data_IF_018129565639
#
_entry.id   IF_018129565639
#
_cell.length_a   1.000
_cell.length_b   1.000
_cell.length_c   1.000
_cell.angle_alpha   90.00
_cell.angle_beta   90.00
_cell.angle_gamma   90.00
#
_symmetry.space_group_name_H-M   'P 1'
#
loop_
_entity.id
_entity.type
_entity.pdbx_description
1 polymer ?
#
# COMPACT_ATOMS: atom_id res chain seq x y z
N UNK A 1 -1.30 21.19 13.95
CA UNK A 1 -0.33 19.38 14.34
C UNK A 1 0.04 19.66 13.11
N UNK A 2 0.99 19.51 12.84
CA UNK A 2 2.51 18.45 12.10
C UNK A 2 2.80 17.49 11.69
N UNK A 3 2.97 17.24 10.71
CA UNK A 3 3.42 15.63 10.02
C UNK A 3 4.47 15.11 11.51
N UNK A 4 5.66 16.43 11.52
CA UNK A 4 6.56 15.70 12.60
C UNK A 4 5.84 15.12 14.00
N UNK A 5 4.97 15.96 14.59
CA UNK A 5 4.09 15.39 15.93
C UNK A 5 3.56 14.23 15.91
N UNK A 6 3.37 13.56 14.52
CA UNK A 6 2.77 12.33 14.45
C UNK A 6 3.58 10.76 14.26
N UNK A 7 4.97 11.11 15.14
CA UNK A 7 5.35 9.98 15.38
C UNK A 7 5.85 9.56 14.01
N UNK A 8 6.04 10.30 12.79
CA UNK A 8 6.51 9.54 11.73
C UNK A 8 8.44 9.24 11.42
N UNK A 9 9.17 8.17 11.14
CA UNK A 9 9.85 8.57 10.77
C UNK A 9 10.87 9.45 9.79
N UNK A 10 12.07 10.15 10.58
CA UNK A 10 12.46 11.06 9.39
C UNK A 10 12.78 10.88 8.06
N UNK A 11 13.18 9.57 7.23
CA UNK A 11 13.22 9.38 6.21
C UNK A 11 11.79 9.48 5.29
N UNK A 12 10.64 9.14 6.02
CA UNK A 12 9.52 9.57 5.53
C UNK A 12 9.54 10.57 5.85
N UNK A 13 9.68 11.92 6.43
CA UNK A 13 9.20 13.05 7.14
C UNK A 13 10.19 13.51 5.72
N UNK A 14 11.19 13.24 5.46
CA UNK A 14 11.86 13.81 4.35
C UNK A 14 11.05 13.86 3.08
N UNK A 15 10.67 13.12 2.74
CA UNK A 15 9.67 12.30 1.29
C UNK A 15 8.75 13.11 1.45
N UNK A 16 7.91 13.64 2.73
CA UNK A 16 6.04 13.96 2.65
C UNK A 16 7.02 15.65 2.35
N UNK A 17 8.17 15.97 2.89
CA UNK A 17 8.30 17.60 2.52
C UNK A 17 8.57 17.87 1.23
N UNK A 18 9.39 16.64 0.77
CA UNK A 18 9.73 16.88 -0.65
C UNK A 18 7.86 16.78 -1.81
N UNK A 19 7.53 16.22 -1.01
CA UNK A 19 5.68 15.96 -1.64
C UNK A 19 4.61 17.38 -1.24
N UNK A 20 5.94 18.33 -0.69
CA UNK A 20 5.46 19.28 0.18
C UNK A 20 3.36 19.22 0.50
N UNK A 21 4.02 18.38 1.62
CA UNK A 21 3.08 17.42 2.59
C UNK A 21 3.18 18.44 3.74
N UNK A 22 2.50 19.72 3.66
CA UNK A 22 2.77 20.86 5.48
C UNK A 22 2.12 20.44 6.38
N UNK A 23 0.55 20.22 6.47
CA UNK A 23 -0.47 19.82 7.45
C UNK A 23 -1.08 18.37 6.90
N UNK A 24 -1.67 17.28 8.40
CA UNK A 24 -1.80 16.70 8.50
C UNK A 24 -3.23 16.76 7.91
N UNK A 25 -4.20 16.42 6.69
CA UNK A 25 -5.77 16.09 7.00
C UNK A 25 -6.19 15.31 8.16
N UNK A 26 -7.32 15.66 8.23
CA UNK A 26 -8.04 14.88 9.69
C UNK A 26 -7.98 13.52 9.97
N UNK A 27 -8.09 13.01 8.43
CA UNK A 27 -8.23 11.51 8.68
C UNK A 27 -6.51 10.96 8.89
N UNK A 28 -5.49 11.90 8.50
CA UNK A 28 -4.57 11.19 8.36
C UNK A 28 -4.01 11.72 10.18
N UNK A 29 -4.49 12.09 10.81
CA UNK A 29 -4.15 13.21 12.01
C UNK A 29 -4.67 11.78 13.06
N UNK A 30 -5.93 11.36 12.58
CA UNK A 30 -6.79 10.47 13.05
C UNK A 30 -6.27 9.10 13.42
N UNK A 31 -5.76 8.60 12.08
CA UNK A 31 -5.45 7.57 11.38
C UNK A 31 -3.94 6.92 11.84
N UNK A 32 -2.66 7.77 11.39
CA UNK A 32 -1.43 7.54 11.20
C UNK A 32 -0.83 6.89 12.63
N UNK A 33 -1.28 7.49 14.23
CA UNK A 33 -0.59 7.53 15.21
C UNK A 33 -1.18 6.07 15.89
N UNK A 34 -2.83 5.48 15.50
CA UNK A 34 -2.99 4.28 16.12
C UNK A 34 -2.35 3.00 14.95
N UNK A 35 -2.43 3.54 13.37
CA UNK A 35 -2.22 2.61 12.53
C UNK A 35 -0.42 2.07 12.68
N UNK A 36 0.71 3.07 12.87
CA UNK A 36 1.25 2.92 13.37
C UNK A 36 1.69 2.23 14.83
N UNK A 37 0.74 2.13 15.65
CA UNK A 37 0.89 1.26 17.18
C UNK A 37 0.14 -0.13 16.78
N UNK A 38 0.19 -0.07 15.38
CA UNK A 38 -0.69 -1.72 14.73
C UNK A 38 -1.78 -1.86 15.31
N UNK A 39 -3.10 -0.41 15.68
CA UNK A 39 -3.85 -1.10 15.61
C UNK A 39 -4.93 -0.99 14.32
N UNK A 40 -5.94 -1.39 14.08
CA UNK A 40 -6.87 -1.64 13.00
C UNK A 40 -8.13 -0.65 12.58
N UNK A 41 -7.98 0.35 11.42
CA UNK A 41 -9.04 1.43 11.86
C UNK A 41 -10.08 1.06 10.51
N UNK A 42 -11.11 1.45 10.76
CA UNK A 42 -12.03 1.92 9.23
C UNK A 42 -11.84 3.37 8.85
N UNK A 43 -11.72 4.06 7.96
CA UNK A 43 -11.51 5.15 7.81
C UNK A 43 -12.60 5.80 6.56
N UNK A 44 -14.16 5.92 7.01
CA UNK A 44 -14.87 6.89 6.04
C UNK A 44 -14.57 8.80 6.08
N UNK A 45 -14.08 8.75 4.52
CA UNK A 45 -14.14 9.67 4.33
C UNK A 45 -13.90 9.62 2.76
N UNK A 46 -14.13 11.21 2.06
CA UNK A 46 -14.42 11.42 0.82
C UNK A 46 -13.19 11.12 0.01
N UNK A 47 -13.28 10.53 -1.07
CA UNK A 47 -11.76 11.04 -2.30
C UNK A 47 -11.27 12.08 -2.08
N UNK A 48 -10.04 12.40 -2.19
CA UNK A 48 -8.66 13.45 -2.14
C UNK A 48 -9.23 14.21 -0.85
N UNK A 49 -9.22 13.40 0.40
CA UNK A 49 -9.26 13.68 1.36
C UNK A 49 -7.41 13.36 2.51
N UNK A 50 -6.80 13.03 1.47
CA UNK A 50 -5.67 12.19 1.78
C UNK A 50 -5.70 10.88 2.50
N UNK A 51 -6.68 10.18 2.18
CA UNK A 51 -6.90 8.53 2.46
C UNK A 51 -5.28 8.16 2.38
N UNK A 52 -4.52 8.09 1.07
CA UNK A 52 -3.69 7.37 0.60
C UNK A 52 -2.68 7.54 1.92
N UNK A 53 -2.55 8.76 2.09
CA UNK A 53 -0.77 8.92 3.58
C UNK A 53 -1.39 8.18 4.15
N UNK A 54 -2.99 8.51 4.67
CA UNK A 54 -2.94 8.43 6.11
C UNK A 54 -2.71 6.60 6.04
N UNK A 55 -2.87 5.55 5.12
CA UNK A 55 -2.75 4.06 5.32
C UNK A 55 -1.25 3.96 4.63
N UNK A 56 -0.84 4.69 3.97
CA UNK A 56 0.86 4.45 3.32
C UNK A 56 1.85 4.64 4.36
N UNK A 57 1.78 6.08 4.51
CA UNK A 57 2.67 6.14 5.90
C UNK A 57 2.97 5.52 6.83
N UNK A 58 1.69 4.98 7.31
CA UNK A 58 1.99 3.95 8.76
C UNK A 58 2.61 2.39 8.34
N UNK A 59 2.23 2.21 7.35
CA UNK A 59 2.91 0.72 5.90
C UNK A 59 4.09 0.66 5.92
N UNK A 60 4.64 1.91 5.21
CA UNK A 60 5.70 2.37 5.04
C UNK A 60 6.86 1.73 6.33
N UNK A 61 6.46 2.65 7.78
CA UNK A 61 7.36 2.85 8.47
C UNK A 61 7.62 1.04 9.03
N UNK A 62 6.21 0.69 9.39
CA UNK A 62 6.34 -0.74 10.00
C UNK A 62 7.02 -1.78 8.89
N UNK A 63 6.66 -1.33 8.19
CA UNK A 63 7.80 -2.78 7.19
C UNK A 63 9.06 -1.85 6.67
N UNK A 64 9.46 -1.22 7.19
CA UNK A 64 10.84 -0.76 7.17
C UNK A 64 11.55 -1.10 9.13
N UNK A 65 10.65 -1.06 9.82
CA UNK A 65 11.64 -1.47 10.90
C UNK A 65 11.52 -3.26 11.17
N UNK A 66 10.90 -3.79 9.92
CA UNK A 66 10.44 -5.44 9.96
C UNK A 66 11.51 -5.87 9.32
N UNK A 67 12.44 -6.92 10.61
CA UNK A 67 13.57 -7.86 9.61
C UNK A 67 13.11 -9.04 9.43
N UNK A 68 13.00 -9.29 7.61
CA UNK A 68 12.63 -10.13 7.53
C UNK A 68 13.69 -11.33 6.94
N UNK A 69 13.07 -12.54 6.84
CA UNK A 69 13.76 -13.40 6.04
C UNK A 69 13.56 -13.75 4.31
N UNK A 70 14.51 -12.97 3.68
CA UNK A 70 14.69 -13.48 2.16
C UNK A 70 14.91 -15.06 1.56
N UNK A 71 13.70 -15.39 0.98
CA UNK A 71 13.80 -16.22 0.46
C UNK A 71 14.74 -16.19 -0.77
N UNK A 72 15.57 -16.81 -1.32
CA UNK A 72 15.91 -16.52 -2.10
C UNK A 72 16.57 -15.41 -2.72
N UNK A 73 16.68 -14.65 -1.67
CA UNK A 73 17.30 -13.42 -1.83
C UNK A 73 15.76 -12.45 -2.40
N UNK A 74 14.50 -12.70 -2.43
CA UNK A 74 13.56 -11.88 -2.58
C UNK A 74 12.53 -11.64 -0.89
N UNK A 75 12.21 -10.02 -1.18
CA UNK A 75 11.59 -9.90 -0.32
C UNK A 75 9.91 -10.62 -0.55
N UNK A 76 9.40 -11.37 0.61
CA UNK A 76 8.04 -11.54 0.11
C UNK A 76 6.88 -10.75 0.02
N UNK A 77 5.32 -10.80 -0.14
CA UNK A 77 5.07 -9.51 -0.17
C UNK A 77 4.31 -9.73 1.48
N UNK A 78 4.13 -8.34 2.06
CA UNK A 78 4.24 -7.97 3.61
C UNK A 78 2.84 -7.27 3.50
N UNK A 79 2.61 -6.03 2.51
CA UNK A 79 1.01 -5.70 2.36
C UNK A 79 0.60 -5.72 1.49
N UNK A 80 -0.74 -5.47 1.45
CA UNK A 80 -1.25 -5.88 0.03
C UNK A 80 -2.64 -4.56 0.11
N UNK A 81 -3.19 -3.69 -0.69
CA UNK A 81 -3.60 -3.05 -0.70
C UNK A 81 -4.89 -3.14 -2.10
N UNK A 82 -6.09 -3.41 -1.79
CA UNK A 82 -7.13 -3.68 -2.60
C UNK A 82 -7.82 -2.15 -2.85
N UNK A 83 -7.56 -2.11 -4.22
CA UNK A 83 -8.46 -0.97 -5.09
C UNK A 83 -9.58 -1.23 -6.42
N UNK A 84 -10.58 -0.72 -6.41
CA UNK A 84 -11.61 -1.27 -7.33
C UNK A 84 -11.00 -0.75 -8.80
N UNK A 85 -9.96 0.12 -9.43
CA UNK A 85 -9.83 0.40 -10.25
C UNK A 85 -8.67 0.50 -10.81
N UNK A 86 -7.94 0.34 -11.89
CA UNK A 86 -6.54 0.56 -12.59
C UNK A 86 -5.98 1.83 -12.00
N UNK A 87 -6.74 2.85 -12.27
CA UNK A 87 -6.35 4.55 -11.62
C UNK A 87 -6.14 4.41 -10.70
N UNK A 88 -6.73 4.57 -9.14
CA UNK A 88 -6.62 3.77 -8.22
C UNK A 88 -5.40 3.88 -7.75
N UNK A 89 -5.16 2.30 -8.66
CA UNK A 89 -4.12 1.45 -8.43
C UNK A 89 -2.75 2.12 -8.51
N UNK A 90 -2.76 2.89 -9.51
CA UNK A 90 -1.43 3.32 -10.12
C UNK A 90 -1.34 4.50 -9.51
N UNK A 91 -2.41 5.54 -9.14
CA UNK A 91 -1.91 6.34 -7.61
C UNK A 91 -1.72 6.21 -6.06
N UNK A 92 -2.36 5.35 -6.12
CA UNK A 92 -1.92 4.79 -4.85
C UNK A 92 -0.29 4.13 -4.84
N UNK A 93 0.09 3.27 -5.64
CA UNK A 93 1.41 2.96 -5.93
C UNK A 93 2.41 4.13 -6.14
N UNK A 94 2.06 5.16 -6.63
CA UNK A 94 2.68 6.46 -6.77
C UNK A 94 2.75 7.12 -5.60
N UNK A 95 2.09 7.12 -4.83
CA UNK A 95 1.81 7.57 -3.48
C UNK A 95 3.10 6.76 -2.58
N UNK A 96 2.97 5.53 -2.38
CA UNK A 96 4.00 4.42 -1.64
C UNK A 96 5.25 4.48 -2.79
N UNK A 97 5.67 5.12 -3.61
CA UNK A 97 6.98 5.25 -4.24
C UNK A 97 7.29 6.74 -3.38
N UNK A 98 6.22 7.56 -3.66
CA UNK A 98 6.81 8.91 -2.98
C UNK A 98 7.19 9.37 -1.93
N UNK A 99 5.94 8.45 -1.08
CA UNK A 99 6.39 8.94 0.51
C UNK A 99 7.51 7.54 0.68
N UNK A 100 7.93 6.26 0.32
CA UNK A 100 8.88 5.71 -0.11
C UNK A 100 10.61 6.04 -0.03
N UNK A 101 10.55 6.74 -0.97
CA UNK A 101 11.68 6.82 -1.82
C UNK A 101 13.10 6.49 -1.00
N UNK A 102 12.89 7.30 0.35
CA UNK A 102 13.74 7.03 1.40
C UNK A 102 14.19 6.15 2.28
N UNK A 103 13.62 5.18 1.91
CA UNK A 103 13.36 3.32 2.62
C UNK A 103 13.78 2.66 1.44
N UNK A 104 14.07 1.56 2.03
CA UNK A 104 14.26 0.11 1.10
C UNK A 104 13.45 -0.89 1.01
N UNK A 105 11.96 -0.73 0.61
CA UNK A 105 11.40 -1.39 0.08
C UNK A 105 10.46 -1.18 -1.36
N UNK A 106 10.28 -2.52 -1.87
CA UNK A 106 9.87 -2.31 -2.98
C UNK A 106 8.11 -2.29 -3.54
N UNK A 107 7.75 -1.78 -3.98
CA UNK A 107 6.05 -1.48 -4.48
C UNK A 107 6.02 -1.63 -5.88
N UNK A 108 5.01 -2.74 -5.75
CA UNK A 108 4.55 -3.09 -7.30
C UNK A 108 3.09 -2.91 -7.48
N UNK A 109 2.58 -2.47 -9.08
CA UNK A 109 0.93 -2.63 -8.58
C UNK A 109 0.61 -3.27 -10.09
N UNK A 110 -0.42 -3.99 -9.48
CA UNK A 110 -0.86 -5.11 -10.86
C UNK A 110 -2.35 -5.04 -11.13
N UNK A 111 -2.97 -4.76 -12.02
CA UNK A 111 -4.82 -4.36 -12.37
C UNK A 111 -4.18 -5.62 -14.28
N UNK A 112 -6.03 -5.87 -14.36
CA UNK A 112 -6.36 -5.89 -15.62
C UNK A 112 -6.48 -5.20 -16.60
N UNK A 113 -6.76 -5.79 -18.27
CA UNK A 113 -6.40 -5.10 -19.54
C UNK A 113 -5.33 -4.41 -19.25
N UNK A 114 -4.16 -5.13 -19.05
CA UNK A 114 -2.64 -5.15 -20.07
C UNK A 114 -2.26 -6.26 -19.41
N UNK A 115 -0.73 -6.45 -20.62
CA UNK A 115 0.00 -7.50 -20.47
C UNK A 115 0.32 -7.74 -19.10
N UNK A 116 -0.09 -9.13 -18.73
CA UNK A 116 0.36 -9.89 -17.54
C UNK A 116 2.10 -10.03 -17.43
N UNK A 117 2.84 -10.10 -18.33
CA UNK A 117 4.60 -9.91 -18.19
C UNK A 117 5.19 -9.24 -17.80
N UNK A 118 4.76 -8.11 -17.66
CA UNK A 118 5.67 -7.13 -16.68
C UNK A 118 5.32 -7.42 -15.61
N UNK A 119 3.92 -7.54 -15.01
CA UNK A 119 3.38 -7.85 -13.60
C UNK A 119 4.32 -8.83 -12.67
N UNK A 120 4.50 -9.85 -13.51
CA UNK A 120 4.86 -11.29 -13.79
C UNK A 120 6.50 -11.26 -13.02
N UNK A 121 7.24 -10.18 -14.04
CA UNK A 121 8.46 -9.74 -13.73
C UNK A 121 8.89 -9.23 -12.66
N UNK A 122 8.11 -8.16 -12.22
CA UNK A 122 8.16 -7.53 -11.03
C UNK A 122 8.07 -8.64 -9.91
N UNK A 123 6.77 -9.19 -9.84
CA UNK A 123 6.96 -10.21 -8.46
C UNK A 123 8.00 -11.24 -8.49
N UNK A 124 8.62 -12.28 -9.58
CA UNK A 124 9.97 -12.54 -9.87
C UNK A 124 10.74 -11.76 -9.23
N UNK A 125 10.81 -10.38 -9.27
CA UNK A 125 12.01 -9.54 -8.80
C UNK A 125 12.01 -9.62 -7.35
N UNK A 126 11.04 -9.66 -6.15
CA UNK A 126 10.61 -9.74 -4.86
C UNK A 126 10.13 -8.66 -4.32
N UNK A 127 9.08 -8.25 -4.16
CA UNK A 127 8.50 -7.16 -3.98
C UNK A 127 7.81 -6.76 -2.19
N UNK A 128 8.16 -5.45 -1.48
CA UNK A 128 7.49 -5.60 -0.16
C UNK A 128 6.05 -4.93 0.08
N UNK A 129 5.26 -4.58 -0.99
CA UNK A 129 4.10 -3.73 -0.95
C UNK A 129 3.41 -4.33 -2.24
N UNK A 130 2.00 -4.40 -2.34
CA UNK A 130 1.68 -4.70 -3.75
C UNK A 130 0.13 -4.27 -3.75
N UNK A 131 -0.02 -3.24 -4.74
CA UNK A 131 -1.22 -3.04 -4.83
C UNK A 131 -1.73 -3.32 -5.73
N UNK A 132 -2.94 -3.46 -5.89
CA UNK A 132 -3.68 -4.27 -6.46
C UNK A 132 -4.95 -4.05 -6.35
N UNK A 133 -6.12 -4.53 -8.49
CA UNK A 133 -7.13 -4.81 -8.43
C UNK A 133 -7.32 -5.93 -7.64
N UNK A 134 -8.36 -6.38 -7.25
CA UNK A 134 -9.20 -7.69 -7.09
C UNK A 134 -9.21 -8.85 -8.06
N UNK A 135 -9.66 -8.75 -9.54
CA UNK A 135 -9.57 -9.76 -10.75
C UNK A 135 -8.20 -10.17 -11.00
N UNK A 136 -7.07 -9.25 -11.16
CA UNK A 136 -5.23 -9.41 -11.41
C UNK A 136 -5.20 -10.32 -10.57
N UNK A 137 -5.36 -10.07 -9.09
CA UNK A 137 -4.81 -10.51 -8.04
C UNK A 137 -5.35 -11.92 -7.76
N UNK A 138 -6.72 -12.03 -8.03
CA UNK A 138 -7.28 -13.72 -7.99
C UNK A 138 -6.75 -14.50 -8.99
N UNK A 139 -6.69 -13.83 -10.04
CA UNK A 139 -5.90 -14.52 -11.82
C UNK A 139 -4.70 -14.91 -11.46
N UNK A 140 -3.71 -13.89 -10.94
CA UNK A 140 -2.08 -14.70 -10.53
C UNK A 140 -2.47 -15.77 -9.66
N UNK A 141 -3.11 -15.36 -8.65
CA UNK A 141 -2.52 -16.35 -7.71
C UNK A 141 -3.47 -18.21 -7.72
N UNK A 142 -4.83 -17.82 -8.47
CA UNK A 142 -4.95 -19.03 -9.62
C UNK A 142 -3.89 -19.80 -10.34
N UNK A 143 -2.72 -18.91 -10.76
CA UNK A 143 -1.43 -19.46 -11.74
C UNK A 143 -0.82 -20.25 -10.62
N UNK A 144 -1.09 -19.52 -9.40
CA UNK A 144 0.35 -19.78 -8.15
C UNK A 144 1.16 -18.97 -8.37
N UNK A 145 1.22 -17.82 -9.10
CA UNK A 145 2.57 -16.40 -9.55
C UNK A 145 2.41 -15.60 -8.21
N UNK A 146 1.54 -15.43 -7.15
CA UNK A 146 1.60 -14.95 -6.13
C UNK A 146 1.44 -15.75 -4.60
N UNK A 147 2.33 -15.48 -3.77
CA UNK A 147 2.17 -15.85 -2.36
C UNK A 147 1.92 -15.00 -1.45
N UNK A 148 0.64 -14.95 -0.71
CA UNK A 148 0.36 -14.08 0.21
C UNK A 148 0.47 -14.77 1.67
N UNK A 149 1.09 -16.07 2.16
CA UNK A 149 1.65 -16.16 3.49
C UNK A 149 2.24 -15.22 4.12
N UNK A 150 2.74 -14.29 3.94
CA UNK A 150 3.45 -13.35 4.50
C UNK A 150 2.79 -11.96 4.91
N UNK A 151 1.53 -11.89 4.30
CA UNK A 151 1.03 -10.35 4.53
C UNK A 151 0.91 -9.96 6.05
N UNK A 152 1.21 -9.07 6.32
CA UNK A 152 1.24 -8.52 7.63
C UNK A 152 0.11 -7.23 7.47
N UNK A 153 0.07 -6.59 6.69
CA UNK A 153 -0.95 -5.53 6.27
C UNK A 153 -2.10 -5.97 5.16
N UNK A 154 -3.04 -5.34 5.22
CA UNK A 154 -3.82 -5.85 4.52
C UNK A 154 -4.89 -4.02 4.38
N UNK A 155 -5.03 -3.84 3.19
CA UNK A 155 -5.87 -2.40 3.09
C UNK A 155 -6.82 -2.72 1.71
N UNK A 156 -8.14 -2.26 2.39
CA UNK A 156 -9.34 -2.35 1.36
C UNK A 156 -9.37 -0.83 0.91
N UNK A 157 -9.37 -0.21 -0.03
CA UNK A 157 -9.61 1.10 -0.47
C UNK A 157 -10.58 1.34 -1.49
N UNK A 158 -11.71 2.74 -0.94
CA UNK A 158 -13.51 1.91 -1.74
C UNK A 158 -13.98 1.21 -2.15
N UNK A 159 -13.74 0.29 -0.63
CA UNK A 159 -14.79 -1.31 -0.50
C UNK A 159 -15.93 -1.23 -0.76
N UNK A 160 -16.68 -0.17 -0.34
CA UNK A 160 -17.95 0.54 -0.67
C UNK A 160 -17.85 -0.06 -2.38
N UNK A 161 -17.60 1.03 -3.24
CA UNK A 161 -17.36 0.55 -4.69
C UNK A 161 -16.52 -0.64 -4.69
N UNK A 162 -15.76 -1.28 -4.19
CA UNK A 162 -15.48 -2.77 -4.55
C UNK A 162 -16.89 -3.72 -4.86
N UNK A 163 -17.21 -4.02 -3.75
CA UNK A 163 -18.92 -4.72 -3.17
C UNK A 163 -19.74 -3.68 -4.52
N UNK A 164 -19.93 -2.58 -5.32
CA UNK A 164 -20.92 -2.33 -5.79
C UNK A 164 -20.35 -2.91 -7.60
N UNK A 165 -19.16 -3.43 -7.78
CA UNK A 165 -18.39 -3.87 -8.66
C UNK A 165 -18.80 -5.62 -8.30
N UNK A 166 -18.86 -5.87 -7.69
CA UNK A 166 -19.45 -7.28 -7.52
C UNK A 166 -18.27 -7.86 -6.95
N UNK A 167 -16.82 -7.01 -6.70
CA UNK A 167 -15.77 -8.03 -5.86
C UNK A 167 -15.77 -8.54 -4.69
N UNK A 168 -17.22 -8.85 -4.06
CA UNK A 168 -17.83 -9.59 -2.75
C UNK A 168 -17.14 -11.10 -2.74
N UNK A 169 -17.27 -11.54 -3.83
CA UNK A 169 -16.62 -13.08 -3.82
C UNK A 169 -15.59 -13.34 -4.20
N UNK A 170 -14.48 -12.27 -4.73
CA UNK A 170 -12.99 -12.33 -5.48
C UNK A 170 -11.96 -12.34 -4.36
#
# INVERSE_FOLDING_TARGET
MQFKSLGIDPAILKALDQEQYEIPTPIQTQAIPPALAGRDFLGIAQTGTGKTAAFAIPILQRLMNETVQKSQGRSPIRALILTPTRELALQIGDSFRAYGRHVRLRTSVIFGGVSQHPQEQALRQGIDILVATPGRLKDLMGQGLIDLGQIRILTLDEADRMLDMGFIHD
#
